data_IF_688124192720
#
_entry.id   IF_688124192720
#
_cell.length_a   1.000
_cell.length_b   1.000
_cell.length_c   1.000
_cell.angle_alpha   90.00
_cell.angle_beta   90.00
_cell.angle_gamma   90.00
#
_symmetry.space_group_name_H-M   'P 1'
#
loop_
_entity.id
_entity.type
_entity.pdbx_description
1 polymer ?
#
# COMPACT_ATOMS: atom_id res chain seq x y z
N UNK A 1 -22.04 -7.68 -16.11
CA UNK A 1 -20.81 -6.75 -15.52
C UNK A 1 -20.37 -7.76 -14.12
N UNK A 2 -20.13 -8.71 -14.05
CA UNK A 2 -19.03 -9.14 -13.13
C UNK A 2 -17.71 -9.27 -12.76
N UNK A 3 -17.35 -8.64 -11.90
CA UNK A 3 -16.77 -8.80 -11.11
C UNK A 3 -15.08 -9.33 -11.11
N UNK A 4 -13.72 -7.94 -11.48
CA UNK A 4 -13.02 -8.81 -11.59
C UNK A 4 -12.23 -8.93 -10.61
N UNK A 5 -12.74 -10.03 -9.52
CA UNK A 5 -11.69 -10.80 -8.85
C UNK A 5 -10.26 -11.86 -9.86
N UNK A 6 -9.54 -10.68 -10.03
CA UNK A 6 -8.25 -11.08 -10.58
C UNK A 6 -7.89 -11.57 -9.78
N UNK A 7 -6.85 -12.59 -10.11
CA UNK A 7 -6.20 -13.37 -8.95
C UNK A 7 -5.17 -12.39 -8.29
N UNK A 8 -5.21 -12.25 -7.08
CA UNK A 8 -4.08 -12.02 -6.47
C UNK A 8 -3.11 -12.60 -6.50
N UNK A 9 -2.23 -12.55 -7.58
CA UNK A 9 -0.84 -13.52 -7.61
C UNK A 9 0.43 -13.00 -6.07
N UNK A 10 0.53 -14.13 -5.62
CA UNK A 10 0.87 -14.36 -4.40
C UNK A 10 2.28 -12.93 -4.07
N UNK A 11 2.21 -11.53 -5.00
CA UNK A 11 3.36 -10.65 -4.37
C UNK A 11 3.85 -10.48 -3.11
N UNK A 12 4.89 -10.58 -3.25
CA UNK A 12 5.66 -9.94 -1.75
C UNK A 12 5.38 -8.39 -1.80
N UNK A 13 5.05 -8.30 -0.31
CA UNK A 13 5.00 -6.87 0.12
C UNK A 13 6.48 -6.22 0.12
N UNK A 14 6.21 -5.08 -0.63
CA UNK A 14 7.55 -3.81 -0.47
C UNK A 14 7.13 -3.56 1.43
N UNK A 15 8.54 -3.65 2.03
CA UNK A 15 8.37 -3.26 3.11
C UNK A 15 9.29 -1.71 3.40
N UNK A 16 8.37 -0.66 3.94
CA UNK A 16 9.23 0.51 4.27
C UNK A 16 9.22 0.06 5.61
N UNK A 17 10.65 0.57 6.44
CA UNK A 17 11.01 0.77 7.32
C UNK A 17 12.05 1.83 7.64
N UNK A 18 11.39 2.68 9.04
CA UNK A 18 11.72 3.89 8.81
C UNK A 18 11.90 4.42 10.82
N UNK A 19 12.94 5.04 10.83
CA UNK A 19 12.82 5.48 12.24
C UNK A 19 12.66 6.91 12.92
N UNK A 20 11.49 7.52 13.12
CA UNK A 20 10.98 8.48 13.66
C UNK A 20 11.90 8.82 15.47
N UNK A 21 12.46 9.56 15.48
CA UNK A 21 12.40 9.35 17.09
C UNK A 21 13.41 8.36 17.60
N UNK A 22 12.41 7.80 18.45
CA UNK A 22 12.75 6.57 19.14
C UNK A 22 11.87 5.38 18.34
N UNK A 23 11.19 6.33 17.61
CA UNK A 23 9.92 4.95 17.03
C UNK A 23 10.35 4.35 15.87
N UNK A 24 10.10 3.05 15.50
CA UNK A 24 10.59 2.67 14.53
C UNK A 24 8.91 2.04 13.89
N UNK A 25 8.83 2.74 12.45
CA UNK A 25 7.49 2.56 11.67
C UNK A 25 7.93 1.61 10.90
N UNK A 26 6.87 0.12 10.69
CA UNK A 26 7.04 -0.54 9.50
C UNK A 26 5.53 -1.09 9.13
N UNK A 27 6.05 0.19 7.77
CA UNK A 27 4.62 -0.54 6.33
C UNK A 27 4.68 -1.33 6.15
N UNK A 28 3.94 -2.40 5.44
CA UNK A 28 3.80 -3.62 4.14
C UNK A 28 2.64 -2.90 3.32
N UNK A 29 3.32 -3.12 2.16
CA UNK A 29 2.85 -2.47 0.80
C UNK A 29 2.45 -3.45 -0.48
N UNK A 30 1.37 -3.75 -0.38
CA UNK A 30 1.60 -4.32 -2.01
C UNK A 30 0.95 -3.57 -2.78
N UNK A 31 2.16 -3.67 -4.40
CA UNK A 31 1.70 -3.03 -5.16
C UNK A 31 0.86 -4.04 -6.45
N UNK A 32 -0.20 -3.15 -7.45
CA UNK A 32 -0.35 -4.67 -8.29
C UNK A 32 0.79 -4.68 -9.42
N UNK A 33 0.60 -5.61 -10.13
CA UNK A 33 1.17 -5.58 -11.44
C UNK A 33 1.77 -4.33 -12.38
N UNK A 34 0.09 -3.52 -12.58
CA UNK A 34 -0.10 -2.54 -13.24
C UNK A 34 -0.06 -1.01 -13.05
N UNK A 35 0.34 -1.28 -11.34
CA UNK A 35 0.33 0.11 -10.65
C UNK A 35 1.62 0.66 -10.96
N UNK A 36 1.49 2.09 -11.26
CA UNK A 36 2.40 2.88 -11.46
C UNK A 36 2.67 3.81 -10.35
N UNK A 37 1.86 3.42 -9.49
CA UNK A 37 2.18 4.79 -7.88
C UNK A 37 3.58 4.13 -7.68
N UNK A 38 4.04 5.08 -6.74
CA UNK A 38 5.16 4.91 -6.07
C UNK A 38 5.02 4.17 -4.75
N UNK A 39 5.75 3.40 -4.09
CA UNK A 39 5.13 3.06 -2.54
C UNK A 39 4.90 4.33 -1.71
N UNK A 40 5.26 5.38 -1.51
CA UNK A 40 5.03 6.88 -1.02
C UNK A 40 3.66 7.13 -1.41
N UNK A 41 3.23 7.06 -3.02
CA UNK A 41 2.04 7.54 -3.31
C UNK A 41 0.93 6.65 -3.06
N UNK A 42 1.29 5.47 -2.82
CA UNK A 42 0.36 4.46 -2.22
C UNK A 42 0.37 4.74 -0.46
N UNK A 43 0.93 4.65 0.10
CA UNK A 43 0.63 5.27 1.46
C UNK A 43 -0.22 6.23 1.32
N UNK A 44 0.05 7.51 0.74
CA UNK A 44 -0.42 8.78 1.03
C UNK A 44 -1.94 8.50 0.54
N UNK A 45 -2.00 8.19 -0.04
CA UNK A 45 -3.28 7.59 -0.77
C UNK A 45 -4.17 6.86 0.04
N UNK A 46 -3.99 5.77 0.77
CA UNK A 46 -4.26 4.80 2.29
C UNK A 46 -4.57 5.60 3.13
N UNK A 47 -4.03 5.87 3.38
CA UNK A 47 -4.02 7.41 4.45
C UNK A 47 -4.92 7.92 4.46
N UNK A 48 -5.42 8.66 3.16
CA UNK A 48 -6.14 10.22 3.13
C UNK A 48 -7.68 9.00 2.78
N UNK A 49 -7.56 7.76 2.45
CA UNK A 49 -8.91 7.02 2.14
C UNK A 49 -9.49 6.66 3.20
N UNK A 50 -9.00 6.45 4.53
CA UNK A 50 -9.22 6.16 6.01
C UNK A 50 -9.32 7.29 6.64
N UNK A 51 -8.62 8.05 6.59
CA UNK A 51 -8.80 9.87 6.89
C UNK A 51 -10.34 10.26 6.15
N UNK A 52 -10.58 10.35 5.18
CA UNK A 52 -11.64 10.39 4.53
C UNK A 52 -12.97 9.65 5.03
N UNK A 53 -13.04 8.69 5.76
CA UNK A 53 -14.24 7.73 6.27
C UNK A 53 -14.93 6.72 5.18
N UNK A 54 -13.81 6.67 4.00
CA UNK A 54 -14.30 5.57 3.00
C UNK A 54 -14.27 4.25 3.08
#
# INVERSE_FOLDING_TARGET
>A
MKSASEKRENAKPLVLRERIGSTTYIVSVFLSKTSKETMGEKITRMIASEAAGQ
#
